data_IF_506403500125
#
_entry.id   IF_506403500125
#
_cell.length_a   1.000
_cell.length_b   1.000
_cell.length_c   1.000
_cell.angle_alpha   90.00
_cell.angle_beta   90.00
_cell.angle_gamma   90.00
#
_symmetry.space_group_name_H-M   'P 1'
#
loop_
_entity.id
_entity.type
_entity.pdbx_description
1 polymer ?
#
# COMPACT_ATOMS: atom_id res chain seq x y z
N UNK A 1 -11.20 -33.98 -19.31
CA UNK A 1 -11.56 -32.75 -20.22
C UNK A 1 -11.26 -31.59 -19.48
N UNK A 2 -10.21 -31.11 -20.24
CA UNK A 2 -9.12 -30.19 -19.93
C UNK A 2 -9.67 -28.77 -20.35
N UNK A 3 -9.75 -28.00 -19.23
CA UNK A 3 -10.49 -25.85 -18.94
C UNK A 3 -9.04 -25.47 -18.19
N UNK A 4 -8.05 -25.52 -18.60
CA UNK A 4 -6.98 -24.94 -17.84
C UNK A 4 -7.32 -23.44 -17.76
N UNK A 5 -7.62 -22.84 -17.09
CA UNK A 5 -6.82 -21.45 -16.95
C UNK A 5 -6.80 -20.86 -15.72
N UNK A 6 -5.52 -21.09 -14.88
CA UNK A 6 -4.64 -21.42 -13.86
C UNK A 6 -4.66 -20.03 -13.48
N UNK A 7 -5.14 -18.94 -13.76
CA UNK A 7 -5.33 -17.51 -12.99
C UNK A 7 -4.26 -18.04 -11.57
N UNK A 8 -3.33 -17.72 -11.31
CA UNK A 8 -2.50 -17.95 -9.99
C UNK A 8 -3.14 -17.08 -8.87
N UNK A 9 -4.16 -17.35 -8.31
CA UNK A 9 -4.97 -16.50 -6.72
C UNK A 9 -3.79 -15.84 -6.02
N UNK A 10 -2.48 -16.19 -6.09
CA UNK A 10 -1.21 -15.25 -5.63
C UNK A 10 -0.88 -13.96 -6.14
N UNK A 11 -0.69 -13.24 -4.58
CA UNK A 11 -0.12 -12.29 -4.93
C UNK A 11 1.11 -12.46 -3.43
N UNK A 12 2.17 -11.75 -4.19
CA UNK A 12 3.44 -11.75 -3.29
C UNK A 12 3.09 -10.88 -1.90
N UNK A 13 2.38 -10.94 -0.91
CA UNK A 13 1.95 -10.14 0.43
C UNK A 13 2.61 -10.68 1.50
N UNK A 14 3.40 -10.11 2.12
CA UNK A 14 3.88 -10.01 3.78
C UNK A 14 2.75 -9.40 4.62
N UNK A 15 2.21 -9.93 5.28
CA UNK A 15 1.29 -9.03 6.43
C UNK A 15 2.14 -9.06 7.34
N UNK A 16 1.71 -8.46 8.18
CA UNK A 16 2.34 -7.74 9.90
C UNK A 16 1.72 -7.16 10.81
N UNK A 17 1.78 -7.27 11.77
CA UNK A 17 0.97 -6.35 12.96
C UNK A 17 1.61 -5.22 13.08
N UNK A 18 0.54 -4.23 13.07
CA UNK A 18 0.69 -2.91 13.57
C UNK A 18 1.04 -3.23 15.29
N UNK A 19 1.37 -1.65 16.14
CA UNK A 19 1.33 -1.77 17.11
C UNK A 19 0.19 -2.25 18.14
N UNK A 20 -1.25 -2.11 17.41
CA UNK A 20 -2.49 -2.19 18.50
C UNK A 20 -3.27 -3.47 17.33
N UNK A 21 -2.49 -3.76 16.00
CA UNK A 21 -3.91 -4.40 15.17
C UNK A 21 -2.87 -5.38 14.61
N UNK A 22 -3.68 -6.79 14.66
CA UNK A 22 -3.18 -7.96 13.90
C UNK A 22 -3.66 -7.58 12.19
N UNK A 23 -2.61 -8.26 11.29
CA UNK A 23 -2.45 -7.48 10.16
C UNK A 23 -2.25 -6.29 9.55
N UNK A 24 -2.57 -5.37 10.56
CA UNK A 24 -2.28 -3.80 10.16
C UNK A 24 -1.63 -3.11 9.14
N UNK A 25 -0.63 -4.07 8.84
CA UNK A 25 0.24 -3.32 7.66
C UNK A 25 0.60 -4.58 6.59
N UNK A 26 0.68 -5.03 5.46
CA UNK A 26 0.80 -5.35 4.44
C UNK A 26 1.71 -4.51 3.52
N UNK A 27 2.69 -5.87 2.86
CA UNK A 27 3.95 -5.22 2.20
C UNK A 27 3.49 -6.45 0.54
N UNK A 28 3.23 -5.18 -0.25
CA UNK A 28 3.46 -6.29 -1.74
C UNK A 28 4.73 -5.68 -2.12
N UNK A 29 5.38 -6.28 -3.61
CA UNK A 29 5.84 -5.53 -4.91
C UNK A 29 5.06 -5.13 -5.46
N UNK A 30 5.64 -4.47 -6.56
CA UNK A 30 4.62 -3.43 -7.27
C UNK A 30 3.88 -4.38 -7.96
N UNK A 31 2.59 -4.60 -8.15
CA UNK A 31 2.04 -5.48 -9.13
C UNK A 31 2.08 -5.30 -10.51
N UNK A 32 2.81 -6.75 -11.40
CA UNK A 32 2.56 -6.42 -12.87
C UNK A 32 1.21 -6.26 -13.23
N UNK A 33 0.83 -6.12 -14.78
CA UNK A 33 0.01 -6.37 -15.59
C UNK A 33 -0.68 -7.58 -15.54
N UNK A 34 -0.05 -8.95 -14.92
CA UNK A 34 -1.07 -10.14 -14.61
C UNK A 34 -1.33 -10.62 -13.65
N UNK A 35 -0.47 -9.47 -12.21
CA UNK A 35 -1.19 -9.94 -11.01
C UNK A 35 -2.08 -8.39 -10.31
N UNK A 36 -2.37 -7.23 -11.16
CA UNK A 36 -3.01 -6.12 -10.94
C UNK A 36 -4.30 -6.67 -10.22
N UNK A 37 -4.88 -7.74 -10.94
CA UNK A 37 -6.45 -8.07 -10.39
C UNK A 37 -6.52 -9.05 -9.13
N UNK A 38 -5.40 -9.39 -8.87
CA UNK A 38 -5.17 -9.88 -7.43
C UNK A 38 -5.02 -9.07 -6.43
N UNK A 39 -4.03 -7.88 -6.53
CA UNK A 39 -3.71 -6.46 -5.88
C UNK A 39 -5.28 -5.92 -5.33
N UNK A 40 -5.77 -5.52 -6.67
CA UNK A 40 -7.19 -4.73 -6.34
C UNK A 40 -8.00 -5.55 -5.33
N UNK A 41 -8.24 -7.12 -5.91
CA UNK A 41 -8.78 -7.91 -4.31
C UNK A 41 -8.00 -8.04 -3.17
N UNK A 42 -6.89 -7.81 -3.32
CA UNK A 42 -6.84 -7.20 -1.77
C UNK A 42 -6.63 -6.83 -0.97
N UNK A 43 -6.80 -5.65 -1.80
CA UNK A 43 -7.26 -4.28 -1.05
C UNK A 43 -9.10 -4.23 -0.98
N UNK A 44 -9.73 -4.35 -1.25
CA UNK A 44 -10.92 -5.09 -1.41
C UNK A 44 -11.36 -5.65 0.06
N UNK A 45 -10.64 -7.27 -0.25
CA UNK A 45 -11.04 -7.93 0.87
C UNK A 45 -10.68 -8.36 2.41
N UNK A 46 -9.62 -6.86 2.11
CA UNK A 46 -9.08 -6.97 3.80
C UNK A 46 -9.01 -5.34 3.97
N UNK A 47 -10.04 -5.06 3.40
CA UNK A 47 -10.92 -3.58 4.08
C UNK A 47 -9.80 -2.27 4.24
N UNK A 48 -9.02 -2.40 2.89
CA UNK A 48 -7.16 -1.35 3.36
C UNK A 48 -8.07 -0.06 3.42
N UNK A 49 -7.42 0.56 3.99
CA UNK A 49 -7.65 2.28 4.08
C UNK A 49 -6.52 2.82 3.29
N UNK A 50 -5.00 2.60 3.09
CA UNK A 50 -4.24 2.90 2.13
C UNK A 50 -3.38 2.25 1.57
N UNK A 51 -3.33 2.38 0.34
CA UNK A 51 -2.16 1.90 -0.17
C UNK A 51 -0.91 2.91 -0.98
N UNK A 52 -0.27 2.75 -0.24
CA UNK A 52 1.32 3.64 -0.42
C UNK A 52 2.23 2.94 -1.11
N UNK A 53 2.35 3.89 -2.15
CA UNK A 53 3.52 3.52 -2.80
C UNK A 53 4.56 4.59 -3.18
N UNK A 54 6.01 3.89 -2.99
CA UNK A 54 6.97 4.33 -2.45
C UNK A 54 8.18 4.97 -3.32
N UNK A 55 7.93 3.66 -4.49
CA UNK A 55 9.09 4.38 -5.21
C UNK A 55 8.53 4.18 -6.97
N UNK A 56 9.21 4.95 -7.63
CA UNK A 56 8.72 4.93 -9.38
C UNK A 56 8.64 3.10 -9.78
N UNK A 57 7.35 3.27 -10.39
CA UNK A 57 7.11 2.11 -10.89
C UNK A 57 7.55 2.09 -12.75
N UNK A 58 8.06 0.84 -13.52
CA UNK A 58 8.72 1.55 -14.03
C UNK A 58 7.62 1.36 -15.72
N UNK A 59 8.95 1.59 -16.37
CA UNK A 59 8.95 2.48 -17.83
C UNK A 59 7.94 1.62 -19.02
N UNK A 60 6.89 0.90 -18.69
CA UNK A 60 6.01 0.12 -20.09
C UNK A 60 4.83 0.64 -19.47
N UNK A 61 4.65 1.61 -20.97
CA UNK A 61 3.28 2.07 -21.21
C UNK A 61 2.00 1.23 -21.04
N UNK A 62 2.28 0.23 -21.44
CA UNK A 62 0.87 -0.91 -21.33
C UNK A 62 0.56 -1.35 -19.60
N UNK A 63 1.67 -1.03 -18.78
CA UNK A 63 1.41 -1.29 -17.36
C UNK A 63 0.79 -0.13 -16.83
N UNK A 64 1.19 1.42 -17.29
CA UNK A 64 0.81 2.08 -16.69
C UNK A 64 -0.44 2.64 -16.54
N UNK A 65 -0.99 2.49 -17.28
CA UNK A 65 -2.92 2.81 -17.83
C UNK A 65 -3.49 2.10 -16.66
N UNK A 66 -2.68 1.06 -16.10
CA UNK A 66 -3.70 0.43 -15.55
C UNK A 66 -3.25 0.08 -13.72
N UNK A 67 -1.87 0.94 -13.59
CA UNK A 67 -1.44 1.19 -12.34
C UNK A 67 -2.06 2.46 -11.90
N UNK A 68 -2.23 2.12 -10.50
CA UNK A 68 -3.33 3.48 -9.34
C UNK A 68 -2.79 4.34 -9.51
N UNK A 69 -1.81 4.91 -8.84
CA UNK A 69 -1.32 5.99 -9.50
C UNK A 69 -1.30 7.00 -10.71
N UNK A 70 -2.19 6.69 -11.87
CA UNK A 70 -2.13 7.30 -13.04
C UNK A 70 -3.71 6.59 -13.57
N UNK A 71 -4.28 6.44 -12.99
CA UNK A 71 -5.82 6.81 -13.13
C UNK A 71 -6.43 8.07 -13.09
N UNK A 72 -6.86 8.71 -14.07
CA UNK A 72 -7.54 9.76 -14.37
C UNK A 72 -8.48 10.15 -13.43
N UNK A 73 -9.01 11.36 -12.99
CA UNK A 73 -10.30 11.56 -12.07
C UNK A 73 -11.07 10.97 -12.96
N UNK A 74 -12.16 10.59 -11.85
CA UNK A 74 -13.84 10.28 -12.76
C UNK A 74 -13.27 8.19 -13.54
N UNK A 75 -11.55 7.87 -14.01
CA UNK A 75 -11.66 7.01 -14.79
C UNK A 75 -12.42 6.17 -13.63
N UNK A 76 -12.65 4.63 -14.33
CA UNK A 76 -13.01 3.43 -14.08
C UNK A 76 -12.25 2.13 -14.41
N UNK A 77 -11.74 1.27 -13.88
CA UNK A 77 -11.32 0.23 -13.63
C UNK A 77 -12.38 -1.40 -13.38
N UNK A 78 -12.19 -2.27 -14.14
CA UNK A 78 -12.68 -3.11 -14.22
C UNK A 78 -11.80 -4.55 -13.61
N UNK A 79 -11.48 -5.07 -13.24
CA UNK A 79 -11.17 -6.47 -12.37
C UNK A 79 -11.83 -7.20 -11.49
N UNK A 80 -12.42 -8.52 -12.68
CA UNK A 80 -12.94 -9.91 -12.30
C UNK A 80 -14.40 -9.38 -12.11
N UNK A 81 -15.45 -9.33 -10.75
CA UNK A 81 -16.62 -8.82 -9.99
C UNK A 81 -16.39 -7.84 -9.42
N UNK A 82 -14.81 -6.50 -9.50
CA UNK A 82 -14.69 -5.30 -8.70
C UNK A 82 -14.85 -4.22 -9.69
N UNK A 83 -15.38 -3.15 -9.44
CA UNK A 83 -15.46 -1.66 -9.95
C UNK A 83 -14.84 -1.21 -9.41
N UNK A 84 -13.65 -0.51 -9.97
CA UNK A 84 -12.86 0.63 -8.97
C UNK A 84 -13.26 1.59 -9.98
N UNK A 85 -13.06 2.92 -9.00
CA UNK A 85 -13.42 3.98 -9.56
C UNK A 85 -12.81 4.97 -8.83
N UNK A 86 -11.46 6.43 -9.71
CA UNK A 86 -10.76 6.95 -8.85
C UNK A 86 -11.67 8.67 -8.78
N UNK A 87 -11.95 9.02 -7.19
CA UNK A 87 -13.24 9.83 -8.01
C UNK A 87 -12.74 11.36 -7.40
N UNK A 88 -11.31 11.45 -6.88
CA UNK A 88 -10.81 12.94 -7.19
C UNK A 88 -8.98 13.10 -6.54
N UNK A 89 -8.54 13.51 -6.82
CA UNK A 89 -6.81 13.89 -6.80
C UNK A 89 -6.61 14.90 -6.81
N UNK A 90 -5.75 14.92 -5.75
CA UNK A 90 -4.95 16.29 -4.25
C UNK A 90 -3.55 15.99 -4.56
N UNK A 91 -2.81 16.84 -4.80
CA UNK A 91 -1.58 17.20 -5.09
C UNK A 91 -0.86 17.58 -4.31
N UNK A 92 -0.03 17.48 -3.03
CA UNK A 92 0.83 17.91 -2.45
C UNK A 92 2.25 18.01 -2.77
N UNK A 93 2.85 18.55 -1.78
CA UNK A 93 4.24 18.97 -1.54
C UNK A 93 5.36 17.56 -2.07
N UNK A 94 4.85 16.74 -1.07
CA UNK A 94 6.00 15.68 -0.85
C UNK A 94 4.84 14.48 -1.49
N UNK A 95 3.85 14.02 -1.59
CA UNK A 95 2.97 12.99 -1.76
C UNK A 95 2.10 13.45 -2.88
N UNK A 96 1.59 12.84 -3.77
CA UNK A 96 0.13 12.41 -4.13
C UNK A 96 -1.05 11.70 -3.37
N UNK A 97 -2.00 12.13 -3.13
CA UNK A 97 -3.25 11.32 -2.92
C UNK A 97 -4.11 11.55 -3.67
N UNK A 98 -5.04 9.88 -4.27
CA UNK A 98 -5.72 9.62 -4.85
C UNK A 98 -7.14 8.90 -3.94
N UNK A 99 -8.35 9.70 -4.01
CA UNK A 99 -9.68 8.57 -3.49
C UNK A 99 -9.87 7.67 -4.49
N UNK A 100 -10.57 6.55 -3.88
CA UNK A 100 -10.89 5.36 -5.28
C UNK A 100 -11.97 4.84 -4.56
N UNK A 101 -12.93 4.23 -5.14
CA UNK A 101 -13.76 3.84 -4.51
C UNK A 101 -14.20 2.32 -5.52
N UNK A 102 -14.07 1.10 -4.62
CA UNK A 102 -13.92 0.05 -4.64
C UNK A 102 -15.62 -0.75 -4.71
N UNK A 103 -16.03 -1.30 -5.69
CA UNK A 103 -17.57 -2.06 -5.55
C UNK A 103 -17.79 -2.95 -5.92
N UNK A 104 -18.73 -3.89 -5.68
CA UNK A 104 -18.99 -5.41 -6.44
C UNK A 104 -19.92 -5.34 -7.25
N UNK A 105 -19.76 -5.40 -8.81
CA UNK A 105 -20.72 -5.57 -9.90
C UNK A 105 -22.27 -5.94 -9.46
N UNK A 106 -22.10 -7.14 -9.03
CA UNK A 106 -23.05 -7.89 -8.85
C UNK A 106 -23.91 -7.70 -7.33
N UNK A 107 -23.68 -6.94 -6.45
CA UNK A 107 -24.35 -6.80 -5.23
C UNK A 107 -25.04 -5.38 -4.82
N UNK A 108 -25.59 -5.20 -5.11
CA UNK A 108 -26.27 -3.69 -4.43
C UNK A 108 -26.71 -3.95 -3.05
N UNK A 109 -26.04 -5.16 -2.34
CA UNK A 109 -26.24 -4.80 -0.84
C UNK A 109 -24.68 -5.02 -0.31
N UNK A 110 -24.11 -5.00 -1.05
CA UNK A 110 -21.84 -5.14 -0.38
C UNK A 110 -21.73 -3.17 -0.41
N UNK A 111 -21.38 -2.69 0.24
CA UNK A 111 -21.00 -1.40 0.90
C UNK A 111 -19.85 -1.38 -0.31
N UNK A 112 -19.86 -0.16 -0.37
CA UNK A 112 -18.78 0.33 -1.48
C UNK A 112 -17.83 0.68 -0.12
N UNK A 113 -16.75 0.00 -0.95
CA UNK A 113 -15.13 0.46 0.06
C UNK A 113 -14.69 1.31 -0.47
N UNK A 114 -13.65 2.41 0.18
CA UNK A 114 -13.33 3.39 -0.07
C UNK A 114 -11.91 3.64 0.58
N UNK A 115 -11.16 3.62 -0.25
CA UNK A 115 -9.51 3.99 -0.23
C UNK A 115 -9.08 5.26 -0.82
N UNK A 116 -7.67 5.35 -0.23
CA UNK A 116 -6.97 6.38 -0.91
C UNK A 116 -5.92 5.31 -1.22
N UNK A 117 -5.10 6.18 -1.99
CA UNK A 117 -3.91 5.70 -3.16
C UNK A 117 -3.07 6.69 -2.58
N UNK A 118 -1.47 6.64 -1.77
CA UNK A 118 -0.49 7.70 -1.79
C UNK A 118 0.40 7.53 -2.62
N UNK A 119 1.46 8.21 -3.32
CA UNK A 119 2.41 7.80 -4.04
C UNK A 119 3.32 9.07 -3.54
N UNK A 120 4.20 8.53 -2.77
CA UNK A 120 5.35 9.75 -2.71
C UNK A 120 6.12 9.90 -3.53
N UNK A 121 6.76 11.14 -3.17
CA UNK A 121 7.70 11.90 -4.23
C UNK A 121 9.18 11.41 -4.16
N UNK A 122 9.48 11.08 -5.39
CA UNK A 122 11.16 11.08 -5.02
C UNK A 122 11.96 10.19 -4.34
N UNK A 123 11.39 9.13 -4.03
CA UNK A 123 12.22 7.61 -3.34
C UNK A 123 13.03 6.65 -5.40
N UNK A 124 14.63 7.14 -4.75
CA UNK A 124 15.33 6.25 -6.16
C UNK A 124 14.92 5.01 -6.54
N UNK A 125 14.79 3.92 -6.75
CA UNK A 125 14.54 2.79 -7.23
C UNK A 125 16.14 1.78 -6.68
N UNK A 126 17.09 3.06 -6.79
CA UNK A 126 18.31 2.13 -5.91
C UNK A 126 18.84 3.11 -4.78
N UNK A 127 17.88 3.44 -3.72
CA UNK A 127 18.13 4.43 -2.64
C UNK A 127 17.48 3.49 -1.39
N UNK A 128 18.09 3.04 -0.38
CA UNK A 128 17.45 2.49 1.00
C UNK A 128 17.03 3.69 1.89
N UNK A 129 16.71 4.51 1.23
CA UNK A 129 16.19 5.93 1.91
C UNK A 129 15.49 6.86 0.69
N UNK A 130 14.51 7.40 1.40
CA UNK A 130 14.11 8.50 0.22
C UNK A 130 14.73 9.53 0.11
N UNK A 131 14.55 10.58 -0.53
CA UNK A 131 15.18 11.64 -1.07
C UNK A 131 15.00 12.98 0.09
N UNK A 132 13.74 12.78 0.75
CA UNK A 132 13.42 13.97 1.69
C UNK A 132 13.21 12.54 3.20
N UNK A 133 13.44 12.48 3.94
CA UNK A 133 13.22 11.52 5.02
C UNK A 133 11.92 12.10 5.59
N UNK A 134 11.75 13.66 5.93
CA UNK A 134 10.80 14.32 6.36
C UNK A 134 9.58 14.06 5.18
N UNK A 135 9.32 14.00 4.28
CA UNK A 135 8.05 13.28 3.44
C UNK A 135 7.62 11.78 3.78
N UNK A 136 7.92 11.20 4.20
CA UNK A 136 7.54 9.92 4.80
C UNK A 136 6.78 10.14 6.26
N UNK A 137 7.48 11.06 6.98
CA UNK A 137 6.85 10.86 8.27
C UNK A 137 5.30 11.42 8.14
N UNK A 138 5.67 13.21 7.59
CA UNK A 138 4.47 13.54 6.82
C UNK A 138 3.35 12.96 6.15
N UNK A 139 4.09 12.52 5.59
CA UNK A 139 3.04 11.04 4.72
C UNK A 139 2.38 10.03 5.56
N UNK A 140 2.99 9.51 6.57
CA UNK A 140 2.10 8.19 7.27
C UNK A 140 1.53 9.85 8.65
N UNK A 141 2.01 10.60 9.10
CA UNK A 141 1.13 11.42 10.01
C UNK A 141 0.44 11.57 9.31
N UNK A 142 -0.23 12.08 7.90
CA UNK A 142 -1.32 12.76 7.30
C UNK A 142 -2.42 11.13 7.39
N UNK A 143 -2.01 10.19 6.83
CA UNK A 143 -2.59 9.14 6.94
C UNK A 143 -3.51 8.83 8.59
N UNK A 144 -2.54 9.05 9.56
CA UNK A 144 -3.17 8.68 10.68
C UNK A 144 -4.22 9.51 10.94
N UNK A 145 -4.10 11.12 10.61
CA UNK A 145 -5.30 12.11 10.48
C UNK A 145 -6.18 11.44 9.76
N UNK A 146 -6.12 10.60 8.60
CA UNK A 146 -7.56 10.74 7.80
C UNK A 146 -8.20 9.55 8.01
N UNK A 147 -6.99 8.50 9.02
CA UNK A 147 -7.78 7.18 9.34
C UNK A 147 -7.51 6.95 11.14
N UNK A 148 -8.55 8.11 11.85
CA UNK A 148 -8.55 8.15 13.59
C UNK A 148 -8.84 6.88 13.84
N UNK A 149 -9.78 6.02 12.94
CA UNK A 149 -10.12 4.44 13.70
C UNK A 149 -8.82 3.35 14.02
N UNK A 150 -7.79 3.49 13.17
CA UNK A 150 -6.74 2.85 12.91
C UNK A 150 -6.95 1.06 13.07
N UNK A 151 -8.18 0.91 12.06
CA UNK A 151 -8.98 0.10 12.36
C UNK A 151 -8.60 -0.77 10.89
N UNK A 152 -8.04 -0.09 10.00
CA UNK A 152 -7.70 -0.56 8.74
C UNK A 152 -6.47 -0.90 8.02
N UNK A 153 -6.05 -2.11 7.38
CA UNK A 153 -4.75 -1.89 7.09
C UNK A 153 -3.97 -1.23 6.21
N UNK A 154 -2.93 -0.71 6.33
CA UNK A 154 -2.49 0.47 5.28
C UNK A 154 -1.17 -0.99 4.50
N UNK A 155 -1.21 -0.44 3.23
CA UNK A 155 -0.02 -1.60 2.33
C UNK A 155 0.64 -0.62 1.85
N UNK A 156 2.01 -1.11 1.88
CA UNK A 156 3.10 -0.39 1.17
C UNK A 156 3.70 -1.40 -0.21
N UNK A 157 3.68 -0.86 -0.74
CA UNK A 157 5.19 -0.84 -2.00
C UNK A 157 5.53 -0.41 -2.43
N UNK A 158 6.70 -1.34 -3.09
CA UNK A 158 8.06 -0.78 -3.79
C UNK A 158 8.31 -1.75 -4.76
N UNK A 159 9.31 -1.11 -5.57
CA UNK A 159 9.74 -2.66 -6.88
C UNK A 159 9.94 -3.54 -6.22
N UNK A 160 10.34 -4.09 -5.19
CA UNK A 160 10.90 -5.45 -4.77
C UNK A 160 9.78 -5.93 -3.59
N UNK A 161 9.29 -4.61 -3.20
CA UNK A 161 8.46 -4.83 -1.95
C UNK A 161 9.25 -5.46 -0.48
N UNK A 162 10.58 -4.40 -0.68
CA UNK A 162 11.49 -5.09 0.31
C UNK A 162 11.97 -3.75 1.15
N UNK A 163 12.73 -3.57 0.67
CA UNK A 163 13.70 -2.15 0.80
C UNK A 163 12.78 -0.78 1.70
N UNK A 164 12.48 -0.34 0.91
CA UNK A 164 11.43 1.18 0.86
C UNK A 164 10.78 0.96 1.58
N UNK A 165 9.95 -0.12 1.61
CA UNK A 165 8.91 -0.86 2.51
C UNK A 165 9.10 -1.50 3.88
N UNK A 166 10.20 -1.98 4.03
CA UNK A 166 10.73 -2.31 5.45
C UNK A 166 11.11 -0.75 6.10
N UNK A 167 11.54 -0.20 5.61
CA UNK A 167 12.01 1.84 6.11
C UNK A 167 10.66 1.86 6.71
N UNK A 168 9.44 2.18 5.78
CA UNK A 168 7.65 2.19 5.51
C UNK A 168 7.23 1.43 6.77
N UNK A 169 7.49 0.25 6.81
CA UNK A 169 7.05 -0.36 7.44
C UNK A 169 7.33 -0.35 9.52
N UNK A 170 8.75 -0.18 9.44
CA UNK A 170 9.25 0.18 10.72
C UNK A 170 8.89 1.68 11.07
N UNK A 171 8.95 2.26 10.87
CA UNK A 171 8.35 4.02 10.95
C UNK A 171 7.18 3.98 11.14
N UNK A 172 6.48 3.26 10.30
CA UNK A 172 5.15 3.36 10.92
C UNK A 172 4.48 2.55 12.40
N UNK A 173 5.52 1.36 12.64
CA UNK A 173 5.05 0.68 13.99
C UNK A 173 6.00 1.54 14.75
N UNK A 174 6.79 2.70 14.86
CA UNK A 174 7.32 3.39 15.31
C UNK A 174 6.66 4.91 16.12
N UNK A 175 5.89 5.30 14.75
CA UNK A 175 5.11 6.44 15.15
C UNK A 175 3.83 5.97 15.55
N UNK A 176 2.88 5.03 15.34
CA UNK A 176 1.66 4.27 16.04
C UNK A 176 2.41 4.07 17.80
N UNK A 177 3.59 3.54 17.74
CA UNK A 177 3.98 3.26 19.64
C UNK A 177 4.09 4.80 20.25
N UNK A 178 4.70 5.99 19.38
CA UNK A 178 4.29 7.24 20.07
C UNK A 178 3.24 7.81 20.41
N UNK A 179 2.45 7.39 19.21
CA UNK A 179 0.99 8.07 19.68
C UNK A 179 0.24 7.48 20.48
N UNK A 180 0.63 6.23 20.91
CA UNK A 180 -0.36 4.86 21.65
C UNK A 180 0.23 5.05 22.56
N UNK A 181 1.85 5.20 23.55
CA UNK A 181 2.59 5.14 24.50
C UNK A 181 3.51 6.33 24.88
N UNK A 182 3.51 7.23 24.00
CA UNK A 182 4.47 8.26 23.79
C UNK A 182 6.21 7.89 24.47
N UNK A 183 6.15 6.93 23.57
CA UNK A 183 7.64 5.71 23.83
C UNK A 183 8.23 5.81 22.16
N UNK A 184 9.75 5.99 22.30
CA UNK A 184 10.48 5.49 21.14
C UNK A 184 11.02 4.30 21.34
N UNK A 185 11.23 3.09 20.59
CA UNK A 185 11.90 1.77 20.60
C UNK A 185 12.02 1.12 19.25
N UNK A 186 12.86 2.07 18.60
CA UNK A 186 13.82 1.48 17.49
C UNK A 186 14.10 0.19 17.03
N UNK A 187 14.39 -0.84 18.48
CA UNK A 187 15.12 -2.13 18.27
C UNK A 187 13.58 -2.99 18.61
N UNK A 188 13.02 -2.91 19.07
CA UNK A 188 11.46 -3.72 19.18
C UNK A 188 10.94 -3.42 17.79
N UNK A 189 10.65 -2.57 17.08
CA UNK A 189 10.37 -1.85 15.94
C UNK A 189 10.91 -2.73 15.07
N UNK A 190 12.34 -2.66 14.68
CA UNK A 190 12.94 -3.57 13.28
C UNK A 190 12.83 -5.02 13.94
N UNK A 191 13.37 -5.36 15.48
CA UNK A 191 13.23 -7.05 15.67
C UNK A 191 11.56 -7.48 15.15
N UNK A 192 10.62 -7.04 15.09
CA UNK A 192 8.97 -7.33 14.49
C UNK A 192 8.91 -7.73 13.22
N UNK A 193 9.70 -6.30 12.29
CA UNK A 193 9.82 -6.26 10.90
C UNK A 193 10.41 -7.39 10.34
N UNK A 194 11.65 -7.55 10.81
CA UNK A 194 12.68 -8.51 10.46
C UNK A 194 11.92 -9.82 10.65
N UNK A 195 11.58 -10.21 11.58
CA UNK A 195 10.46 -11.65 11.83
C UNK A 195 9.37 -11.73 10.90
N UNK A 196 8.70 -10.73 10.36
CA UNK A 196 8.02 -10.97 9.22
C UNK A 196 8.60 -11.32 8.17
N UNK A 197 9.67 -10.37 7.83
CA UNK A 197 10.63 -11.12 6.46
C UNK A 197 11.94 -10.46 6.96
N UNK A 198 13.14 -11.05 6.87
CA UNK A 198 14.32 -10.82 7.16
C UNK A 198 15.22 -10.02 6.34
N UNK A 199 14.58 -10.04 5.20
CA UNK A 199 15.09 -9.16 4.00
C UNK A 199 14.88 -7.82 3.92
N UNK A 200 13.91 -7.48 4.93
CA UNK A 200 13.27 -5.73 4.77
C UNK A 200 14.23 -4.72 4.97
N UNK A 201 15.28 -4.97 6.35
CA UNK A 201 16.63 -4.28 7.28
C UNK A 201 17.92 -5.38 6.50
N UNK A 202 18.56 -5.09 5.64
CA UNK A 202 19.59 -5.77 5.05
C UNK A 202 21.06 -5.27 5.52
N UNK A 203 21.13 -3.37 5.83
CA UNK A 203 22.31 -3.11 5.93
C UNK A 203 22.36 -2.88 7.83
N UNK A 204 23.46 -3.32 8.19
CA UNK A 204 24.25 -3.17 9.86
C UNK A 204 25.22 -2.36 9.59
#
# INVERSE_FOLDING_TARGET
>A
MSNGTSTSQYINAVRMNNFNQADGIIVTEHPLPNTLSQAWRLMYEKNVFAWVILDTQPENEDTLKLYPPLLSEGESLQFEHLHIRSEDTVQYEDFRKIRVTLALRRSTASPTHIMYIYYLNGWPNNSDIPIDNIALIKLLDHIHHCNPSANQPIVFTCSDGVKACGVAATLENVLQRIQLQGEVDIYTAVQRILSARPQFITSW
#
